data_IF_593875246779
#
_entry.id   IF_593875246779
#
_cell.length_a   1.000
_cell.length_b   1.000
_cell.length_c   1.000
_cell.angle_alpha   90.00
_cell.angle_beta   90.00
_cell.angle_gamma   90.00
#
_symmetry.space_group_name_H-M   'P 1'
#
loop_
_entity.id
_entity.type
_entity.pdbx_description
1 polymer ?
#
# COMPACT_ATOMS: atom_id res chain seq x y z
N UNK A 1 -7.07 6.70 15.89
CA UNK A 1 -5.69 7.50 16.08
C UNK A 1 -4.50 6.53 15.09
N UNK A 2 -3.99 7.86 14.26
CA UNK A 2 -3.18 6.76 13.58
C UNK A 2 -2.00 6.08 14.02
N UNK A 3 -1.16 5.03 13.57
CA UNK A 3 -0.73 4.76 14.19
C UNK A 3 1.05 5.11 14.48
N UNK A 4 1.25 4.79 15.63
CA UNK A 4 2.42 5.60 16.40
C UNK A 4 3.63 4.70 16.52
N UNK A 5 3.48 3.42 15.53
CA UNK A 5 4.61 2.04 15.81
C UNK A 5 5.10 2.32 14.41
N UNK A 6 4.86 2.59 13.57
CA UNK A 6 4.90 3.00 12.07
C UNK A 6 4.39 4.51 11.41
N UNK A 7 5.20 5.78 11.78
CA UNK A 7 4.69 6.81 11.07
C UNK A 7 4.08 6.85 9.64
N UNK A 8 3.21 7.52 9.88
CA UNK A 8 2.20 7.43 7.87
C UNK A 8 3.26 8.04 7.25
N UNK A 9 4.46 8.92 7.56
CA UNK A 9 5.61 9.67 7.12
C UNK A 9 6.30 9.05 6.34
N UNK A 10 6.36 8.08 6.73
CA UNK A 10 7.59 7.00 5.96
C UNK A 10 7.17 6.83 4.90
N UNK A 11 5.65 6.57 5.13
CA UNK A 11 5.33 6.01 3.49
C UNK A 11 4.74 7.06 2.41
N UNK A 12 4.99 8.30 3.07
CA UNK A 12 4.61 9.67 2.21
C UNK A 12 6.09 9.78 1.73
N UNK A 13 7.26 9.50 2.60
CA UNK A 13 8.74 10.33 1.77
C UNK A 13 9.08 9.38 0.96
N UNK A 14 9.08 7.80 1.43
CA UNK A 14 9.11 6.90 0.22
C UNK A 14 8.33 7.38 -1.37
N UNK A 15 7.49 7.26 -0.86
CA UNK A 15 6.25 8.15 -2.28
C UNK A 15 7.28 8.70 -2.96
N UNK A 16 7.19 10.15 -2.18
CA UNK A 16 7.92 11.19 -3.11
C UNK A 16 9.28 10.73 -3.72
N UNK A 17 10.10 10.46 -3.04
CA UNK A 17 11.61 9.60 -3.78
C UNK A 17 11.38 8.83 -4.89
N UNK A 18 10.50 7.91 -4.91
CA UNK A 18 10.30 7.27 -5.91
C UNK A 18 9.43 8.21 -6.82
N UNK A 19 8.39 8.66 -6.92
CA UNK A 19 8.22 10.08 -8.19
C UNK A 19 9.24 11.05 -8.55
N UNK A 20 10.50 11.19 -7.54
CA UNK A 20 11.13 12.20 -8.06
C UNK A 20 12.33 11.00 -9.17
N UNK A 21 12.42 10.13 -8.90
CA UNK A 21 12.87 9.19 -9.70
C UNK A 21 12.18 8.64 -10.81
N UNK A 22 10.42 9.11 -11.02
CA UNK A 22 10.15 8.59 -12.24
C UNK A 22 9.71 6.70 -12.45
N UNK A 23 9.83 6.31 -11.11
CA UNK A 23 9.31 5.29 -10.62
C UNK A 23 7.82 5.20 -11.03
N UNK A 24 7.22 4.52 -11.67
CA UNK A 24 5.22 4.22 -11.23
C UNK A 24 5.11 2.86 -10.03
N UNK A 25 4.04 3.52 -9.27
CA UNK A 25 4.05 2.76 -8.12
C UNK A 25 2.92 2.91 -7.91
N UNK A 26 1.93 1.89 -7.16
CA UNK A 26 0.82 1.80 -6.57
C UNK A 26 0.86 2.28 -4.89
N UNK A 27 0.65 3.33 -4.70
CA UNK A 27 0.04 3.47 -3.14
C UNK A 27 -1.53 3.50 -2.03
N UNK A 28 -1.80 2.69 -1.61
CA UNK A 28 -2.64 2.37 -0.68
C UNK A 28 -2.23 2.80 0.50
N UNK A 29 -3.56 3.99 0.99
CA UNK A 29 -3.39 4.22 2.60
C UNK A 29 -4.73 4.37 3.56
N UNK A 30 -4.62 3.88 4.64
CA UNK A 30 -5.81 3.80 5.83
C UNK A 30 -5.71 4.99 6.77
N UNK A 31 -6.32 6.50 6.34
CA UNK A 31 -5.18 7.43 7.36
C UNK A 31 -6.92 7.17 8.28
N UNK A 32 -7.98 6.30 8.83
CA UNK A 32 -9.13 6.20 9.50
C UNK A 32 -8.63 5.20 10.69
N UNK A 33 -7.63 3.83 10.46
CA UNK A 33 -7.41 3.15 10.76
C UNK A 33 -6.04 2.90 11.89
N UNK A 34 -5.62 2.26 12.83
CA UNK A 34 -4.53 2.02 13.93
C UNK A 34 -3.93 1.10 12.81
N UNK A 35 -2.38 0.73 13.17
CA UNK A 35 -1.36 -0.22 12.86
C UNK A 35 -2.04 -1.73 12.86
N UNK A 36 -3.37 -1.89 13.77
CA UNK A 36 -3.49 -3.15 13.26
C UNK A 36 -4.61 -3.89 11.92
N UNK A 37 -5.35 -2.37 11.49
CA UNK A 37 -6.22 -2.24 10.03
C UNK A 37 -7.26 -3.21 10.20
N UNK A 38 -7.75 -3.24 11.87
CA UNK A 38 -8.30 -4.23 11.95
C UNK A 38 -9.86 -3.72 11.42
N UNK A 39 -10.52 -2.92 11.17
CA UNK A 39 -11.84 -2.57 10.22
C UNK A 39 -11.74 -2.54 8.96
N UNK A 40 -10.56 -3.03 8.15
CA UNK A 40 -10.12 -2.58 6.58
C UNK A 40 -9.75 -3.81 6.19
N UNK A 41 -9.20 -4.82 7.19
CA UNK A 41 -8.67 -6.04 6.56
C UNK A 41 -8.75 -6.98 5.44
N UNK A 42 -10.21 -6.69 5.64
CA UNK A 42 -11.26 -7.58 4.22
C UNK A 42 -10.45 -7.02 3.22
N UNK A 43 -10.85 -5.42 3.25
CA UNK A 43 -10.14 -4.48 2.01
C UNK A 43 -8.56 -4.41 1.42
N UNK A 44 -8.10 -4.67 2.66
CA UNK A 44 -6.66 -4.70 2.35
C UNK A 44 -6.47 -5.75 1.40
N UNK A 45 -6.51 -7.20 1.91
CA UNK A 45 -6.45 -8.44 1.52
C UNK A 45 -7.05 -8.65 0.49
N UNK A 46 -7.68 -8.45 -0.05
CA UNK A 46 -8.29 -7.64 -1.63
C UNK A 46 -7.66 -7.62 -2.59
N UNK A 47 -7.49 -6.12 -2.17
CA UNK A 47 -6.73 -5.21 -2.83
C UNK A 47 -5.18 -5.97 -2.81
N UNK A 48 -4.83 -6.57 -2.30
CA UNK A 48 -3.20 -7.57 -2.38
C UNK A 48 -3.27 -8.59 -3.31
N UNK A 49 -4.44 -9.42 -3.05
CA UNK A 49 -4.86 -10.40 -3.99
C UNK A 49 -5.06 -9.75 -5.52
N UNK A 50 -6.23 -8.46 -5.81
CA UNK A 50 -6.13 -8.32 -7.10
C UNK A 50 -4.80 -7.79 -7.98
N UNK A 51 -4.04 -7.40 -7.01
CA UNK A 51 -2.99 -6.36 -7.00
C UNK A 51 -2.24 -7.71 -7.66
N UNK A 52 -1.91 -8.94 -7.00
CA UNK A 52 -0.71 -10.13 -6.90
C UNK A 52 -1.22 -10.47 -8.24
N UNK A 53 -2.64 -11.04 -8.62
CA UNK A 53 -2.73 -11.80 -9.63
C UNK A 53 -3.12 -11.10 -10.70
N UNK A 54 -3.00 -9.32 -11.14
CA UNK A 54 -2.36 -9.12 -12.16
C UNK A 54 -1.50 -8.57 -12.44
N UNK A 55 -0.45 -8.75 -11.45
CA UNK A 55 1.48 -8.83 -11.92
C UNK A 55 1.35 -10.23 -11.94
N UNK A 56 0.87 -11.91 -11.75
CA UNK A 56 1.19 -12.56 -11.89
C UNK A 56 0.38 -13.39 -12.96
N UNK A 57 -0.52 -12.76 -13.21
CA UNK A 57 -1.15 -13.40 -14.48
C UNK A 57 -0.55 -12.93 -15.45
N UNK A 58 0.17 -11.44 -15.75
CA UNK A 58 0.96 -10.98 -16.99
C UNK A 58 2.49 -11.59 -17.32
N UNK A 59 2.66 -12.48 -16.59
CA UNK A 59 3.46 -14.17 -17.09
C UNK A 59 2.48 -15.31 -17.75
N UNK A 60 2.15 -14.72 -18.98
CA UNK A 60 1.71 -16.01 -19.89
C UNK A 60 3.28 -16.41 -20.22
N UNK A 61 3.99 -17.50 -20.03
CA UNK A 61 5.07 -17.88 -20.54
C UNK A 61 4.81 -18.34 -22.09
#
# INVERSE_FOLDING_TARGET
>A
MADLTAPYTHGVAFAKSLTESGVIFRYQSYADEDHALTGVLEHAYRSMEGFLAECLALDPS
#
